data_IF_373311709466
#
_entry.id   IF_373311709466
#
_cell.length_a   1.000
_cell.length_b   1.000
_cell.length_c   1.000
_cell.angle_alpha   90.00
_cell.angle_beta   90.00
_cell.angle_gamma   90.00
#
_symmetry.space_group_name_H-M   'P 1'
#
loop_
_entity.id
_entity.type
_entity.pdbx_description
1 polymer ?
#
# COMPACT_ATOMS: atom_id res chain seq x y z
N UNK A 1 -2.31 1.05 -0.63
CA UNK A 1 -1.20 0.97 -0.90
C UNK A 1 -0.42 -0.18 -1.45
N UNK A 2 -0.77 -1.10 -1.16
CA UNK A 2 -0.06 -1.79 -3.04
C UNK A 2 -0.09 -1.88 -4.45
N UNK A 3 -1.63 -1.40 -4.98
CA UNK A 3 -1.33 -0.68 -5.72
C UNK A 3 -0.80 0.66 -6.36
N UNK A 4 -0.59 1.29 -4.78
CA UNK A 4 0.17 2.25 -5.44
C UNK A 4 1.91 1.65 -5.31
N UNK A 5 2.27 1.01 -5.10
CA UNK A 5 4.03 0.43 -5.28
C UNK A 5 4.26 -0.06 -6.49
N UNK A 6 2.72 -0.81 -7.03
CA UNK A 6 2.50 -1.39 -8.59
C UNK A 6 2.95 0.03 -9.79
N UNK A 7 2.62 1.52 -9.10
CA UNK A 7 2.43 2.33 -10.25
C UNK A 7 3.82 3.12 -10.13
N UNK A 8 4.22 3.07 -9.07
CA UNK A 8 5.70 3.53 -9.20
C UNK A 8 6.91 2.66 -9.43
N UNK A 9 6.73 1.75 -9.61
CA UNK A 9 7.58 0.32 -10.01
C UNK A 9 8.48 0.53 -10.98
N UNK A 10 7.90 0.92 -11.91
CA UNK A 10 8.02 1.24 -13.19
C UNK A 10 9.68 2.32 -13.45
N UNK A 11 8.70 3.38 -12.96
CA UNK A 11 9.32 4.98 -13.11
C UNK A 11 10.86 4.75 -11.23
N UNK A 12 11.14 4.00 -10.26
CA UNK A 12 11.34 3.86 -9.55
C UNK A 12 12.60 2.77 -9.70
N UNK A 13 12.51 2.16 -11.04
CA UNK A 13 13.63 1.38 -10.87
C UNK A 13 14.35 0.41 -9.98
N UNK A 14 13.30 0.00 -8.78
CA UNK A 14 14.03 -0.40 -7.76
C UNK A 14 13.68 -2.23 -7.55
N UNK A 15 14.49 -2.85 -7.00
CA UNK A 15 14.41 -4.22 -6.85
C UNK A 15 13.56 -4.10 -5.52
N UNK A 16 12.34 -4.20 -5.67
CA UNK A 16 10.75 -4.36 -5.00
C UNK A 16 10.66 -5.98 -4.74
N UNK A 17 12.15 -5.91 -3.15
CA UNK A 17 11.57 -6.70 -2.39
C UNK A 17 10.47 -6.54 -1.22
N UNK A 18 10.26 -7.82 -0.98
CA UNK A 18 9.20 -7.91 0.48
C UNK A 18 9.96 -6.78 1.48
N UNK A 19 11.14 -6.67 1.52
CA UNK A 19 11.58 -5.46 2.59
C UNK A 19 11.70 -4.33 2.18
N UNK A 20 12.20 -3.95 1.04
CA UNK A 20 11.47 -2.86 -0.06
C UNK A 20 10.30 -2.31 0.66
N UNK A 21 9.38 -3.30 0.16
CA UNK A 21 8.00 -2.63 -0.15
C UNK A 21 7.84 -2.63 1.52
N UNK A 22 7.75 -3.27 2.61
CA UNK A 22 7.36 -3.30 3.50
C UNK A 22 8.03 -1.91 4.71
N UNK A 23 9.45 -1.45 3.88
CA UNK A 23 10.02 -0.55 3.97
C UNK A 23 9.57 1.06 3.59
N UNK A 24 8.87 1.18 2.67
CA UNK A 24 8.22 2.26 1.96
C UNK A 24 6.89 2.19 2.19
N UNK A 25 6.21 1.08 3.07
CA UNK A 25 4.85 1.53 3.21
C UNK A 25 4.96 1.87 4.38
N UNK A 26 5.97 2.04 5.47
CA UNK A 26 6.34 2.71 6.83
C UNK A 26 6.40 3.81 6.51
N UNK A 27 7.47 4.34 5.81
CA UNK A 27 7.82 5.43 5.46
C UNK A 27 6.76 6.22 4.38
N UNK A 28 5.80 5.72 3.69
CA UNK A 28 5.00 6.47 2.61
C UNK A 28 3.45 6.47 3.53
N UNK A 29 3.08 5.95 4.52
CA UNK A 29 1.85 5.66 5.25
C UNK A 29 1.71 5.44 6.29
N UNK A 30 2.85 5.43 6.94
CA UNK A 30 2.90 5.18 8.38
C UNK A 30 2.44 3.93 8.42
N UNK A 31 2.42 2.95 8.13
CA UNK A 31 2.20 1.48 8.23
C UNK A 31 2.97 0.38 7.56
N UNK A 32 2.69 -1.05 8.37
CA UNK A 32 3.86 -2.17 8.37
C UNK A 32 3.20 -2.72 6.84
N UNK A 33 1.83 -2.48 6.80
CA UNK A 33 1.12 -3.91 5.28
C UNK A 33 1.12 -5.16 5.71
N UNK A 34 0.32 -5.74 5.39
CA UNK A 34 0.64 -7.45 5.78
C UNK A 34 1.58 -8.10 4.92
N UNK A 35 2.40 -8.77 6.18
CA UNK A 35 3.47 -9.34 5.52
C UNK A 35 3.13 -10.35 4.83
N UNK A 36 2.41 -11.61 4.54
CA UNK A 36 1.58 -12.56 4.42
C UNK A 36 1.41 -11.97 2.55
N UNK A 37 0.48 -10.97 2.44
CA UNK A 37 0.09 -10.58 1.27
C UNK A 37 1.79 -9.26 0.64
N UNK A 38 2.59 -9.14 1.12
CA UNK A 38 4.11 -8.26 0.33
C UNK A 38 4.52 -9.47 0.13
N UNK A 39 4.77 -10.60 0.91
CA UNK A 39 5.53 -11.67 0.70
C UNK A 39 4.91 -12.41 -0.82
N UNK A 40 3.50 -12.83 -0.52
CA UNK A 40 2.97 -13.28 -1.49
C UNK A 40 2.94 -12.35 -3.08
N UNK A 41 3.14 -11.56 -3.04
CA UNK A 41 3.17 -10.62 -4.37
C UNK A 41 4.42 -10.26 -4.81
N UNK A 42 5.54 -10.01 -4.01
CA UNK A 42 6.79 -9.06 -3.78
C UNK A 42 7.63 -10.35 -3.56
N UNK A 43 7.70 -11.75 -3.27
CA UNK A 43 8.42 -12.42 -2.70
C UNK A 43 9.06 -13.35 -4.03
N UNK A 44 10.19 -13.74 -4.29
CA UNK A 44 11.03 -14.46 -5.21
C UNK A 44 11.84 -15.60 -4.48
N UNK A 45 11.07 -16.62 -5.07
CA UNK A 45 11.90 -18.34 -4.67
C UNK A 45 12.75 -18.39 -5.10
N UNK A 46 13.86 -19.04 -4.10
CA UNK A 46 15.58 -18.95 -4.31
C UNK A 46 16.19 -17.61 -4.03
N UNK A 47 15.63 -16.88 -3.97
CA UNK A 47 16.56 -15.67 -3.56
C UNK A 47 17.10 -15.54 -2.16
N UNK A 48 18.36 -15.84 -2.89
CA UNK A 48 19.64 -15.90 -1.55
C UNK A 48 20.02 -14.11 -1.38
N UNK A 49 20.32 -12.93 -2.01
CA UNK A 49 20.89 -12.06 -1.92
C UNK A 49 19.94 -11.26 -1.46
N UNK A 50 19.97 -9.95 -0.81
CA UNK A 50 19.91 -8.93 -0.09
C UNK A 50 19.66 -7.81 -1.22
N UNK A 51 18.76 -7.13 -1.11
CA UNK A 51 18.34 -6.18 -2.08
C UNK A 51 19.25 -4.75 -1.49
N UNK A 52 20.29 -4.47 -2.22
CA UNK A 52 20.98 -2.70 -2.13
C UNK A 52 19.56 -1.82 -1.71
N UNK A 53 18.84 -1.98 -2.32
CA UNK A 53 17.57 -0.62 -2.43
C UNK A 53 16.80 -0.70 -1.06
N UNK A 54 16.77 -2.04 -0.19
CA UNK A 54 16.60 -2.09 0.99
C UNK A 54 17.40 -0.72 2.15
N UNK A 55 18.44 -0.43 1.70
CA UNK A 55 19.10 0.57 2.63
C UNK A 55 18.10 2.10 3.30
N UNK A 56 18.40 1.94 4.52
CA UNK A 56 17.62 3.00 4.84
C UNK A 56 17.46 4.52 3.94
N UNK A 57 18.78 4.97 3.80
CA UNK A 57 19.11 5.76 2.97
C UNK A 57 18.25 6.14 1.32
N UNK A 58 18.49 5.21 0.69
CA UNK A 58 17.34 4.76 -0.77
C UNK A 58 15.99 5.12 0.06
N UNK A 59 15.72 4.20 0.87
CA UNK A 59 14.17 4.12 1.19
C UNK A 59 13.60 5.58 2.00
N UNK A 60 14.44 5.98 2.40
CA UNK A 60 13.81 8.06 2.39
C UNK A 60 14.10 8.86 1.18
N UNK A 61 15.49 8.40 0.60
CA UNK A 61 14.80 9.08 -0.89
C UNK A 61 13.89 9.15 -1.50
N UNK A 62 13.65 7.58 -1.99
CA UNK A 62 12.30 6.92 -2.18
C UNK A 62 11.40 7.62 -1.77
N UNK A 63 11.53 7.45 -0.90
CA UNK A 63 9.86 7.62 0.24
C UNK A 63 9.55 9.67 -0.17
N UNK A 64 11.02 10.31 -0.03
CA UNK A 64 10.72 11.62 -0.45
C UNK A 64 10.41 12.02 -1.80
N UNK A 65 10.59 11.43 -2.72
CA UNK A 65 10.33 11.65 -3.81
C UNK A 65 9.23 11.48 -4.09
N UNK A 66 8.50 9.92 -3.56
CA UNK A 66 6.75 10.15 -3.74
C UNK A 66 5.49 10.44 -2.73
N UNK A 67 6.10 11.15 -2.04
CA UNK A 67 5.54 11.44 -1.01
C UNK A 67 4.45 12.23 -1.07
N UNK A 68 4.21 13.19 -2.24
CA UNK A 68 2.93 13.77 -2.81
C UNK A 68 1.74 12.77 -3.37
N UNK A 69 2.72 12.07 -4.06
CA UNK A 69 1.94 10.89 -4.68
C UNK A 69 1.26 10.16 -3.67
N UNK A 70 1.71 9.74 -2.58
CA UNK A 70 1.41 8.73 -1.57
C UNK A 70 0.13 9.90 -0.88
N UNK A 71 0.24 10.65 -0.37
CA UNK A 71 -0.72 11.43 0.29
C UNK A 71 -1.88 11.75 -0.45
N UNK A 72 -1.91 11.61 -1.88
CA UNK A 72 -2.82 12.17 -3.06
C UNK A 72 -3.54 10.48 -3.18
N UNK A 73 -2.88 9.74 -2.78
CA UNK A 73 -3.11 8.67 -3.23
C UNK A 73 -3.95 7.87 -1.75
N UNK A 74 -3.23 8.15 -0.41
CA UNK A 74 -4.08 7.91 0.62
C UNK A 74 -5.29 8.74 0.91
N UNK A 75 -5.38 9.83 0.63
CA UNK A 75 -6.91 10.72 0.35
C UNK A 75 -8.04 10.36 -0.16
N UNK A 76 -7.12 9.84 -1.20
CA UNK A 76 -8.28 8.67 -2.32
C UNK A 76 -9.03 7.56 -1.72
N UNK A 77 -7.96 6.90 -0.84
CA UNK A 77 -8.24 5.63 0.03
C UNK A 77 -9.67 5.83 0.53
N UNK A 78 -9.23 7.10 1.62
CA UNK A 78 -9.64 7.06 2.76
C UNK A 78 -11.67 7.55 2.36
N UNK A 79 -11.46 8.51 0.86
CA UNK A 79 -13.16 9.21 0.47
C UNK A 79 -13.41 7.34 -0.09
N UNK A 80 -12.75 6.51 -0.81
CA UNK A 80 -13.24 5.34 -0.95
C UNK A 80 -14.36 4.55 0.29
N UNK A 81 -13.03 4.46 0.86
CA UNK A 81 -13.76 4.01 2.34
C UNK A 81 -14.52 4.40 3.23
N UNK A 82 -14.93 6.01 3.09
CA UNK A 82 -16.09 6.68 3.76
C UNK A 82 -17.36 6.64 2.88
N UNK A 83 -16.75 6.24 1.44
CA UNK A 83 -18.16 6.38 0.37
C UNK A 83 -18.81 4.67 0.75
N UNK A 84 -18.15 3.66 0.64
CA UNK A 84 -18.66 2.54 0.57
C UNK A 84 -18.98 1.67 2.37
N UNK A 85 -18.49 2.65 3.34
CA UNK A 85 -19.03 2.67 4.33
C UNK A 85 -20.61 3.09 4.54
N UNK A 86 -20.42 4.30 3.89
CA UNK A 86 -22.00 4.66 3.84
C UNK A 86 -22.69 3.89 3.10
N UNK A 87 -22.53 3.51 1.65
CA UNK A 87 -23.34 2.61 1.43
C UNK A 87 -23.76 1.69 2.07
N UNK A 88 -23.18 0.63 2.89
CA UNK A 88 -23.48 -0.65 3.54
C UNK A 88 -24.25 0.24 4.50
N UNK A 89 -23.89 0.93 5.48
CA UNK A 89 -24.89 1.49 6.22
C UNK A 89 -26.73 1.67 5.43
N UNK A 90 -26.65 2.70 4.45
CA UNK A 90 -27.62 2.83 4.18
C UNK A 90 -28.39 1.31 3.40
N UNK A 91 -27.84 0.29 2.84
CA UNK A 91 -28.11 -1.05 2.38
C UNK A 91 -28.64 -1.80 3.97
N UNK A 92 -28.05 -1.57 4.45
CA UNK A 92 -28.80 -2.58 6.21
C UNK A 92 -29.63 -1.54 6.61
N UNK A 93 -29.59 -0.76 6.68
CA UNK A 93 -31.31 0.37 7.24
C UNK A 93 -32.28 -0.24 6.74
N UNK A 94 -32.03 -0.27 4.97
CA UNK A 94 -33.12 -0.58 4.16
C UNK A 94 -33.76 -1.87 4.16
N UNK A 95 -32.30 -3.42 4.41
CA UNK A 95 -33.18 -4.69 4.93
C UNK A 95 -33.68 -4.49 6.31
N UNK A 96 -34.13 -3.61 7.32
CA UNK A 96 -34.37 -3.89 8.15
C UNK A 96 -35.70 -2.75 7.77
N UNK A 97 -35.97 -2.51 7.68
CA UNK A 97 -37.31 -1.64 7.25
C UNK A 97 -38.05 -2.64 6.05
N UNK A 98 -37.07 -3.23 5.69
CA UNK A 98 -37.97 -4.07 4.57
C UNK A 98 -38.72 -5.56 5.34
N UNK A 99 -38.06 -5.78 6.39
CA UNK A 99 -38.11 -6.81 7.19
C UNK A 99 -39.37 -6.47 8.43
N UNK A 100 -39.26 -5.16 8.51
CA UNK A 100 -40.56 -4.88 9.74
C UNK A 100 -41.83 -4.66 9.02
#
# INVERSE_FOLDING_TARGET
MLYFFFQIADEAGLDYTPLVVKRLCAHLFDRQGSQAVIVDIFGQKGRMHRSHDSAPDIIAAVAEQYRQQADNHWQNVLKNIERVKQDYRKNQNRQQAEED
#
